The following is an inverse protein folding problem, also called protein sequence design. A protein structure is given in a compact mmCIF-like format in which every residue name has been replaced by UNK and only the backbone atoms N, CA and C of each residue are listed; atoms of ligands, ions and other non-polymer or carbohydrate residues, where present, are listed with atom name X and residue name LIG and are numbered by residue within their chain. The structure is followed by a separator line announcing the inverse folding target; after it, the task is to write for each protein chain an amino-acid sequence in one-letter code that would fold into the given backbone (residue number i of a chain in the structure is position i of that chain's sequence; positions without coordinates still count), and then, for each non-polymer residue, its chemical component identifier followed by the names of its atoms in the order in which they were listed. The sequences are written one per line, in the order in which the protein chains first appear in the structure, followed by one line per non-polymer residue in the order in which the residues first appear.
data_IF_829251276320
#
_entry.id   IF_829251276320
#
_cell.length_a   1.000
_cell.length_b   1.000
_cell.length_c   1.000
_cell.angle_alpha   90.00
_cell.angle_beta   90.00
_cell.angle_gamma   90.00
#
_symmetry.space_group_name_H-M   'P 1'
#
loop_
_entity.id
_entity.type
_entity.pdbx_description
1 polymer ?
#
# COMPACT_ATOMS: atom_id res chain seq x y z
N UNK A 1 3.55 -1.53 -5.99
CA UNK A 1 4.90 -2.03 -7.24
C UNK A 1 4.77 -0.90 -8.54
N UNK A 2 6.07 -0.40 -9.14
CA UNK A 2 5.81 0.51 -10.40
C UNK A 2 5.34 -0.15 -11.96
N UNK A 3 4.89 -1.60 -11.72
CA UNK A 3 4.52 -2.21 -12.52
C UNK A 3 2.75 -2.01 -13.21
N UNK A 4 2.51 -2.75 -14.27
CA UNK A 4 0.91 -2.88 -14.79
C UNK A 4 0.27 -4.29 -13.86
N UNK A 5 -0.42 -4.14 -13.70
CA UNK A 5 -1.61 -5.50 -12.87
C UNK A 5 -1.76 -6.40 -14.15
N UNK A 6 -2.41 -7.60 -13.46
CA UNK A 6 -2.43 -8.71 -14.39
C UNK A 6 -3.64 -8.57 -15.40
N UNK A 7 -4.58 -7.56 -15.13
CA UNK A 7 -5.38 -6.61 -16.35
C UNK A 7 -4.86 -5.94 -16.85
N UNK A 8 -3.65 -4.98 -16.81
CA UNK A 8 -2.49 -4.47 -17.92
C UNK A 8 -3.00 -2.91 -17.32
N UNK A 9 -3.90 -2.64 -16.37
CA UNK A 9 -3.82 -1.15 -15.23
C UNK A 9 -2.73 -1.14 -14.78
N UNK A 10 -2.70 -0.01 -14.30
CA UNK A 10 -1.52 0.68 -13.48
C UNK A 10 -1.35 0.00 -11.91
N UNK A 11 -0.33 -0.34 -11.41
CA UNK A 11 -0.54 -0.76 -10.09
C UNK A 11 -0.86 0.03 -8.74
N UNK A 12 -1.42 -0.03 -8.05
CA UNK A 12 -1.35 0.82 -6.87
C UNK A 12 -0.84 2.20 -6.47
N UNK A 13 0.55 1.26 -6.54
CA UNK A 13 1.70 2.30 -6.26
C UNK A 13 2.66 2.73 -7.26
N UNK A 14 2.04 2.63 -8.09
CA UNK A 14 2.60 3.26 -9.58
C UNK A 14 2.70 4.44 -9.43
N UNK A 15 4.18 5.19 -9.65
CA UNK A 15 4.61 6.55 -9.91
C UNK A 15 3.60 7.77 -9.80
N UNK A 16 2.50 7.29 -11.17
CA UNK A 16 2.00 8.14 -12.04
C UNK A 16 0.84 8.53 -11.05
N UNK A 17 0.16 7.62 -10.42
CA UNK A 17 -0.87 7.75 -9.22
C UNK A 17 -0.53 8.72 -8.04
N UNK A 18 0.77 8.86 -7.73
CA UNK A 18 1.10 9.60 -6.61
C UNK A 18 1.62 10.55 -7.13
N UNK A 19 1.15 12.02 -6.07
CA UNK A 19 2.09 13.11 -6.06
C UNK A 19 2.55 13.32 -4.95
N UNK A 20 3.13 14.71 -5.07
CA UNK A 20 3.15 15.55 -3.46
C UNK A 20 2.28 15.56 -2.29
N UNK A 21 2.78 15.39 -1.07
CA UNK A 21 1.65 15.54 -0.17
C UNK A 21 0.22 15.09 -0.25
N UNK A 22 0.40 13.86 -1.56
CA UNK A 22 -0.69 13.45 -1.05
C UNK A 22 -0.89 12.35 -0.19
N UNK A 23 -2.13 12.57 0.41
CA UNK A 23 -2.55 11.92 1.31
C UNK A 23 -2.77 10.17 1.09
N UNK A 24 -2.39 8.86 1.82
CA UNK A 24 -2.67 6.84 1.41
C UNK A 24 -4.67 7.25 2.90
N UNK A 25 -5.06 7.24 1.86
CA UNK A 25 -6.40 6.70 2.49
C UNK A 25 -6.36 5.12 2.78
N UNK A 26 -6.52 4.48 4.24
CA UNK A 26 -6.30 3.02 4.17
C UNK A 26 -7.81 2.68 3.85
N UNK A 27 -8.83 3.37 3.64
CA UNK A 27 -10.28 2.78 3.07
C UNK A 27 -9.94 2.42 1.30
N UNK A 28 -9.61 3.38 0.73
CA UNK A 28 -9.15 3.11 -0.61
C UNK A 28 -8.26 2.09 -0.80
N UNK A 29 -7.23 1.26 0.12
CA UNK A 29 -6.25 0.19 0.24
C UNK A 29 -7.14 -0.74 0.23
N UNK A 30 -7.59 -0.55 1.18
CA UNK A 30 -8.81 -1.99 1.51
C UNK A 30 -9.38 -2.37 0.97
N UNK A 31 -10.40 -1.54 -0.06
CA UNK A 31 -11.24 -1.50 -1.00
C UNK A 31 -10.39 -2.01 -2.50
N UNK A 32 -9.06 -1.80 -2.58
CA UNK A 32 -8.27 -2.30 -3.40
C UNK A 32 -8.16 -3.66 -3.49
N UNK A 33 -7.60 -4.10 -2.39
CA UNK A 33 -7.23 -5.34 -1.51
C UNK A 33 -8.45 -6.59 -1.62
N UNK A 34 -9.96 -5.40 -1.27
CA UNK A 34 -11.02 -6.85 -1.27
C UNK A 34 -11.25 -6.59 -2.72
N UNK A 35 -11.06 -6.16 -4.03
CA UNK A 35 -10.97 -6.26 -5.28
C UNK A 35 -10.60 -7.14 -6.04
N UNK A 36 -9.37 -7.97 -4.88
CA UNK A 36 -8.81 -8.93 -5.22
C UNK A 36 -9.71 -10.19 -5.52
N UNK A 37 -9.85 -10.54 -6.43
CA UNK A 37 -10.15 -12.19 -6.33
C UNK A 37 -9.65 -13.01 -5.90
N UNK A 38 -10.81 -13.62 -4.86
CA UNK A 38 -9.91 -15.10 -3.80
C UNK A 38 -9.58 -14.30 -2.61
N UNK A 39 -10.40 -13.10 -2.25
CA UNK A 39 -10.01 -12.66 -0.77
C UNK A 39 -11.46 -12.10 -0.14
N UNK A 40 -11.43 -12.99 0.68
CA UNK A 40 -12.83 -13.24 1.30
C UNK A 40 -12.59 -11.84 2.25
N UNK A 41 -11.68 -11.72 3.27
CA UNK A 41 -11.46 -10.95 4.44
C UNK A 41 -10.34 -10.66 4.36
N UNK A 42 -9.54 -9.22 5.22
CA UNK A 42 -8.51 -9.28 5.77
C UNK A 42 -8.73 -8.93 6.88
N UNK A 43 -7.56 -9.56 7.57
CA UNK A 43 -8.10 -9.75 8.89
C UNK A 43 -6.86 -8.95 9.76
N UNK A 44 -5.78 -8.13 8.97
CA UNK A 44 -5.36 -6.98 9.53
C UNK A 44 -4.45 -6.22 8.44
N UNK A 45 -4.13 -4.76 8.54
CA UNK A 45 -3.49 -3.99 8.18
C UNK A 45 -2.51 -3.28 8.45
N UNK A 46 -1.36 -3.26 8.43
CA UNK A 46 -0.58 -2.44 9.00
C UNK A 46 0.20 -1.62 7.66
N UNK A 47 0.13 0.14 7.92
CA UNK A 47 1.09 1.29 7.24
C UNK A 47 1.93 1.42 7.90
N UNK A 48 3.45 1.51 7.57
CA UNK A 48 4.59 2.10 8.49
C UNK A 48 5.28 2.87 7.38
N UNK A 49 5.69 4.13 7.79
CA UNK A 49 7.06 4.82 6.87
C UNK A 49 7.77 4.02 7.57
N UNK A 50 9.20 3.63 6.47
CA UNK A 50 10.28 2.78 5.95
C UNK A 50 11.47 3.43 7.12
N UNK A 51 11.31 4.74 7.80
CA UNK A 51 12.40 5.21 9.05
C UNK A 51 11.70 5.85 10.11
N UNK A 52 10.54 5.15 9.98
CA UNK A 52 9.67 5.13 11.49
C UNK A 52 10.32 4.62 12.39
N UNK A 53 10.24 4.47 13.53
CA UNK A 53 10.26 3.92 14.54
C UNK A 53 9.26 3.73 15.58
N UNK A 54 8.18 3.51 14.60
CA UNK A 54 6.73 3.28 15.44
C UNK A 54 5.84 2.80 13.83
N UNK A 55 4.60 2.19 13.58
CA UNK A 55 3.96 2.25 12.56
C UNK A 55 3.36 3.33 12.30
N UNK A 56 3.12 3.30 10.94
CA UNK A 56 2.96 4.69 10.36
C UNK A 56 1.01 4.89 10.88
N UNK A 57 0.84 6.54 11.99
CA UNK A 57 -0.17 6.77 12.41
C UNK A 57 -0.93 6.75 11.42
N UNK A 58 -2.21 6.18 11.33
CA UNK A 58 -3.48 6.46 10.69
C UNK A 58 -3.85 8.17 11.71
N UNK A 59 -4.07 9.51 11.02
CA UNK A 59 -5.05 9.89 11.35
C UNK A 59 -6.02 10.04 11.72
N UNK A 60 -7.14 10.70 12.43
CA UNK A 60 -8.59 10.12 12.99
C UNK A 60 -9.42 9.91 11.96
N UNK A 61 -9.20 10.41 10.64
CA UNK A 61 -9.98 9.93 9.30
C UNK A 61 -9.28 8.66 8.34
N UNK A 62 -8.40 7.87 9.07
CA UNK A 62 -7.69 6.70 8.31
C UNK A 62 -6.90 6.99 7.09
N UNK A 63 -6.43 8.17 7.43
CA UNK A 63 -5.24 8.71 6.38
C UNK A 63 -4.05 8.44 7.07
N UNK A 64 -2.86 8.04 5.92
CA UNK A 64 -1.44 8.10 6.31
C UNK A 64 -1.43 9.65 5.68
N UNK A 65 -0.77 10.71 6.86
CA UNK A 65 -0.25 11.89 6.59
C UNK A 65 1.01 11.82 5.63
N UNK A 66 1.26 12.35 4.65
CA UNK A 66 2.17 12.73 3.70
C UNK A 66 2.37 14.00 3.96
N UNK A 67 3.73 14.76 3.81
CA UNK A 67 4.24 16.36 4.21
C UNK A 67 3.83 16.55 2.34
N UNK A 68 4.23 18.15 2.07
CA UNK A 68 4.47 18.92 1.01
C UNK A 68 5.25 18.86 -0.13
N UNK A 69 6.44 18.18 0.49
CA UNK A 69 7.45 17.59 -0.10
C UNK A 69 7.84 15.97 0.01
N UNK A 70 7.37 15.25 0.11
CA UNK A 70 6.96 13.93 0.23
C UNK A 70 6.29 13.31 -0.71
N UNK A 71 6.47 12.22 -1.28
CA UNK A 71 5.45 11.05 -2.40
C UNK A 71 5.67 9.81 -1.45
N UNK A 72 4.64 9.06 -1.84
CA UNK A 72 4.58 7.76 -1.52
C UNK A 72 5.45 6.57 -2.41
N UNK A 73 6.27 6.00 -1.91
CA UNK A 73 6.60 4.81 -2.98
C UNK A 73 6.58 3.63 -2.24
N UNK A 74 6.02 2.83 -3.07
CA UNK A 74 6.16 0.91 -2.85
C UNK A 74 6.49 0.66 -4.13
N UNK A 75 7.42 -0.12 -3.84
CA UNK A 75 8.29 -0.38 -5.59
C UNK A 75 7.63 -2.16 -5.23
N UNK A 76 8.42 -2.43 -4.06
CA UNK A 76 8.61 -3.79 -3.74
C UNK A 76 9.67 -5.03 -4.61
N UNK A 77 10.39 -4.06 -5.00
CA UNK A 77 11.55 -4.63 -5.61
C UNK A 77 12.36 -5.31 -4.18
N UNK A 78 12.61 -6.77 -3.75
CA UNK A 78 12.77 -7.14 -3.09
C UNK A 78 14.99 -7.24 -2.48
N UNK A 79 15.23 -6.48 -3.69
CA UNK A 79 17.00 -6.16 -4.19
C UNK A 79 16.80 -4.80 -3.58
N UNK A 80 15.90 -3.91 -3.54
CA UNK A 80 15.88 -2.60 -3.04
C UNK A 80 14.56 -1.93 -2.02
N UNK A 81 14.43 -2.89 -1.13
CA UNK A 81 13.14 -2.88 0.68
C UNK A 81 13.52 -1.16 1.05
N UNK A 82 14.28 -0.36 0.61
CA UNK A 82 14.07 0.88 1.41
C UNK A 82 13.02 1.54 0.07
N UNK A 83 12.94 1.50 -1.22
CA UNK A 83 11.96 1.88 -1.95
C UNK A 83 10.44 1.66 -1.52
N UNK A 84 10.43 0.68 -0.43
CA UNK A 84 9.20 0.46 0.27
C UNK A 84 8.86 -0.98 -0.78
N UNK A 85 8.16 -1.79 0.62
CA UNK A 85 8.02 -3.26 0.01
C UNK A 85 6.64 -3.52 0.62
N UNK A 86 6.19 -4.26 0.02
CA UNK A 86 4.43 -4.99 0.59
C UNK A 86 4.66 -6.34 1.04
N UNK A 87 4.29 -6.81 2.00
CA UNK A 87 4.20 -8.48 3.04
C UNK A 87 3.06 -8.76 2.70
N UNK A 88 2.83 -9.74 1.83
CA UNK A 88 0.87 -9.85 2.23
C UNK A 88 1.38 -11.39 3.04
N UNK A 89 0.85 -11.40 3.45
CA UNK A 89 0.58 -12.89 4.53
C UNK A 89 -0.99 -13.68 3.79
N UNK A 90 -1.07 -14.61 3.40
CA UNK A 90 -2.33 -15.24 2.90
C UNK A 90 -2.45 -16.55 3.99
N UNK A 91 -3.91 -15.97 5.32
CA UNK A 91 -4.26 -17.16 5.38
C UNK A 91 -5.29 -17.85 5.34
N UNK A 92 -5.67 -18.88 5.10
CA UNK A 92 -6.66 -20.01 4.30
C UNK A 92 -6.32 -20.29 3.01
N UNK A 93 -6.70 -21.60 2.81
CA UNK A 93 -6.93 -22.10 1.58
C UNK A 93 -7.16 -23.72 2.06
N UNK A 94 -8.18 -24.10 2.03
CA UNK A 94 -8.70 -25.61 1.85
C UNK A 94 -9.14 -25.53 0.38
N UNK A 95 -8.53 -25.79 -0.83
CA UNK A 95 -9.09 -25.56 -2.14
C UNK A 95 -7.87 -26.08 -2.72
#
# INVERSE_FOLDING_TARGET
SSGLTGDGRLGFFHPDNWTFGQALRTSELLGRIHAVAGVDHVASLTIARHDAATPGATDRDGEVVVAADEIILVDGDPDHRERGYIDVDVQGGRG
#
